data_IF_766072663288
#
_entry.id   IF_766072663288
#
_cell.length_a   1.000
_cell.length_b   1.000
_cell.length_c   1.000
_cell.angle_alpha   90.00
_cell.angle_beta   90.00
_cell.angle_gamma   90.00
#
_symmetry.space_group_name_H-M   'P 1'
#
loop_
_entity.id
_entity.type
_entity.pdbx_description
1 polymer ?
#
# COMPACT_ATOMS: atom_id res chain seq x y z
N UNK A 1 -29.84 14.49 7.58
CA UNK A 1 -29.34 14.75 9.44
C UNK A 1 -28.43 14.22 10.29
N UNK A 2 -26.96 13.75 9.63
CA UNK A 2 -26.42 12.44 10.34
C UNK A 2 -25.52 13.08 11.49
N UNK A 3 -25.86 11.87 12.70
CA UNK A 3 -25.40 11.86 13.75
C UNK A 3 -23.95 12.07 13.52
N UNK A 4 -22.75 13.16 13.88
CA UNK A 4 -21.98 13.40 14.38
C UNK A 4 -21.14 12.86 15.51
N UNK A 5 -20.58 11.17 15.53
CA UNK A 5 -20.26 10.69 16.62
C UNK A 5 -19.49 11.36 17.59
N UNK A 6 -19.85 12.29 18.66
CA UNK A 6 -19.33 12.65 19.54
C UNK A 6 -17.93 11.89 20.04
N UNK A 7 -16.35 12.37 19.53
CA UNK A 7 -15.44 12.04 20.37
C UNK A 7 -15.16 11.73 21.61
N UNK A 8 -15.32 10.72 22.39
CA UNK A 8 -15.05 10.92 23.76
C UNK A 8 -14.16 12.13 24.20
N UNK A 9 -14.45 13.29 24.95
CA UNK A 9 -13.13 13.82 25.59
C UNK A 9 -13.14 12.84 26.79
N UNK A 10 -13.16 12.12 27.50
CA UNK A 10 -12.41 10.78 28.12
C UNK A 10 -10.83 10.51 27.59
N UNK A 11 -10.55 10.38 26.17
CA UNK A 11 -9.08 10.07 25.60
C UNK A 11 -8.33 11.21 25.95
N UNK A 12 -8.74 11.88 25.77
CA UNK A 12 -8.02 13.59 25.39
C UNK A 12 -7.51 13.49 27.43
N UNK A 13 -8.05 13.31 28.12
CA UNK A 13 -8.23 13.73 29.55
C UNK A 13 -7.49 12.80 30.11
N UNK A 14 -7.22 11.42 29.47
CA UNK A 14 -6.51 10.28 29.92
C UNK A 14 -4.70 10.12 29.22
N UNK A 15 -5.00 10.90 28.30
CA UNK A 15 -3.49 11.69 27.64
C UNK A 15 -2.43 12.59 28.63
N UNK A 16 -3.52 13.56 28.85
CA UNK A 16 -3.29 14.61 29.34
C UNK A 16 -2.77 14.21 30.86
N UNK A 17 -3.54 13.26 31.55
CA UNK A 17 -3.13 12.85 33.20
C UNK A 17 -1.72 12.00 32.81
N UNK A 18 -1.85 10.95 31.80
CA UNK A 18 -0.54 10.15 31.73
C UNK A 18 0.76 10.73 31.69
N UNK A 19 0.81 12.35 30.99
CA UNK A 19 2.09 13.33 31.02
C UNK A 19 2.39 13.63 32.24
N UNK A 20 1.01 14.30 33.04
CA UNK A 20 1.40 14.84 34.17
C UNK A 20 2.42 13.80 35.39
N UNK A 21 1.78 12.64 35.02
CA UNK A 21 2.44 11.65 35.82
C UNK A 21 3.54 11.36 35.55
N UNK A 22 4.29 11.57 34.32
CA UNK A 22 5.74 11.37 33.95
C UNK A 22 6.31 12.38 34.19
N UNK A 23 5.65 13.91 34.49
CA UNK A 23 6.19 14.83 34.94
C UNK A 23 6.74 14.76 36.84
N UNK A 24 6.21 14.22 37.52
CA UNK A 24 6.18 14.64 38.43
C UNK A 24 6.95 13.23 39.19
N UNK A 25 7.30 12.36 39.09
CA UNK A 25 7.98 11.22 39.68
C UNK A 25 9.34 11.83 40.34
N UNK A 26 9.62 12.18 41.60
CA UNK A 26 10.12 11.84 42.70
C UNK A 26 10.43 10.70 42.55
N UNK A 27 11.85 10.33 42.93
CA UNK A 27 12.37 9.12 42.78
C UNK A 27 12.11 8.14 43.94
N UNK A 28 11.39 7.56 44.62
CA UNK A 28 11.18 6.99 45.97
C UNK A 28 10.25 6.59 46.18
N UNK A 29 9.32 6.26 45.07
CA UNK A 29 8.03 5.26 45.51
C UNK A 29 7.25 4.33 44.52
N UNK A 30 8.15 2.91 45.02
CA UNK A 30 7.20 1.67 44.22
C UNK A 30 6.05 1.92 44.04
N UNK A 31 4.90 1.98 43.47
CA UNK A 31 3.73 1.71 43.86
C UNK A 31 3.25 1.14 43.06
N UNK A 32 3.10 0.33 42.27
CA UNK A 32 2.22 -1.01 41.71
C UNK A 32 1.08 -0.09 41.10
N UNK A 33 0.90 0.21 39.90
CA UNK A 33 -0.21 0.83 39.49
C UNK A 33 -0.96 -0.33 38.71
N UNK A 34 -2.41 -0.58 39.35
CA UNK A 34 -3.50 -1.78 38.63
C UNK A 34 -4.41 -1.00 38.05
N UNK A 35 -4.18 -0.76 36.80
CA UNK A 35 -5.22 -0.37 36.38
C UNK A 35 -6.33 -0.66 35.63
N UNK A 36 -7.72 -0.73 36.48
CA UNK A 36 -8.85 -1.17 35.89
C UNK A 36 -9.66 -0.64 34.97
N UNK A 37 -9.07 -1.19 33.60
CA UNK A 37 -10.16 -0.85 32.71
C UNK A 37 -11.11 -1.64 32.67
N UNK A 38 -12.31 -1.01 31.81
CA UNK A 38 -13.87 -1.72 31.56
C UNK A 38 -13.18 -2.67 30.12
N UNK A 39 -13.21 -4.12 30.70
CA UNK A 39 -13.49 -4.90 29.68
C UNK A 39 -13.59 -5.33 28.14
N UNK A 40 -12.32 -5.23 27.48
CA UNK A 40 -12.95 -4.99 26.30
C UNK A 40 -11.31 -4.32 24.86
N UNK A 41 -10.89 -3.38 25.40
CA UNK A 41 -9.58 -3.12 24.96
C UNK A 41 -8.61 -4.12 24.93
N UNK A 42 -8.08 -4.75 23.85
CA UNK A 42 -6.40 -5.45 23.37
C UNK A 42 -5.75 -4.20 23.06
N UNK A 43 -4.65 -3.84 23.72
CA UNK A 43 -3.75 -2.94 23.46
C UNK A 43 -2.97 -3.95 22.60
N UNK A 44 -2.80 -3.73 21.19
CA UNK A 44 -1.93 -4.35 20.40
C UNK A 44 -1.07 -3.33 20.15
N UNK A 45 0.73 -3.79 20.69
CA UNK A 45 1.71 -2.39 20.72
C UNK A 45 1.87 -1.64 21.44
N UNK A 46 1.91 -1.53 22.92
CA UNK A 46 2.81 -0.47 23.34
C UNK A 46 4.24 -1.07 24.02
N UNK A 47 5.07 -0.13 22.93
CA UNK A 47 6.29 -0.61 22.93
C UNK A 47 6.94 0.01 24.46
N UNK A 48 7.67 -0.99 25.36
CA UNK A 48 7.39 -0.84 26.80
C UNK A 48 9.30 0.13 26.74
N UNK A 49 8.94 1.49 27.07
CA UNK A 49 10.18 2.12 26.97
C UNK A 49 10.82 1.41 28.51
N UNK A 50 11.72 0.86 28.38
CA UNK A 50 12.95 0.29 29.90
C UNK A 50 13.49 1.13 30.25
N UNK A 51 12.98 2.31 31.08
CA UNK A 51 14.28 3.17 31.89
C UNK A 51 15.11 2.01 32.43
N UNK A 52 16.05 2.58 32.45
CA UNK A 52 17.33 1.38 33.20
C UNK A 52 17.79 2.69 34.12
N UNK A 53 17.12 2.69 35.51
CA UNK A 53 17.54 3.28 36.42
C UNK A 53 18.93 2.95 36.86
N UNK A 54 20.19 4.00 36.81
CA UNK A 54 21.96 3.40 37.09
C UNK A 54 21.50 3.74 38.71
N UNK A 55 21.48 2.85 39.55
CA UNK A 55 21.75 2.90 41.21
C UNK A 55 22.93 1.76 41.61
N UNK A 56 23.53 2.15 41.74
CA UNK A 56 24.76 1.51 42.40
C UNK A 56 25.39 0.46 43.54
N UNK A 57 26.12 -0.64 43.34
CA UNK A 57 26.53 -1.08 43.77
C UNK A 57 26.78 -2.88 44.74
N UNK A 58 27.18 -3.57 44.12
CA UNK A 58 27.77 -4.85 44.81
C UNK A 58 27.55 -6.13 43.75
N UNK A 59 28.78 -6.61 43.55
CA UNK A 59 29.47 -7.20 42.65
C UNK A 59 28.76 -8.62 42.54
N UNK A 60 28.43 -8.86 40.94
CA UNK A 60 27.82 -10.47 40.61
C UNK A 60 27.96 -10.65 39.15
N UNK A 61 28.73 -11.73 38.86
CA UNK A 61 28.77 -11.58 37.33
C UNK A 61 26.72 -11.25 36.33
N UNK A 62 27.03 -10.13 36.27
CA UNK A 62 25.74 -9.87 35.10
C UNK A 62 26.09 -10.21 33.92
N UNK A 63 25.01 -11.41 33.22
CA UNK A 63 24.91 -11.27 31.90
C UNK A 63 24.57 -9.91 31.63
N UNK A 64 24.70 -8.59 30.53
CA UNK A 64 24.02 -7.69 30.12
C UNK A 64 22.85 -8.48 29.08
N UNK A 65 21.98 -7.68 29.83
CA UNK A 65 20.72 -8.01 29.26
C UNK A 65 20.72 -7.76 27.52
N UNK A 66 20.71 -8.41 26.84
CA UNK A 66 20.58 -8.56 25.41
C UNK A 66 19.70 -7.43 25.17
N UNK A 67 20.20 -6.62 24.36
CA UNK A 67 19.16 -5.50 23.69
C UNK A 67 17.93 -6.48 22.95
N UNK A 68 16.78 -6.51 22.78
CA UNK A 68 15.46 -7.52 22.57
C UNK A 68 15.98 -6.89 20.69
N UNK A 69 15.93 -7.57 19.64
CA UNK A 69 16.44 -8.18 18.52
C UNK A 69 15.78 -6.33 17.86
N UNK A 70 16.21 -6.23 17.13
CA UNK A 70 15.77 -4.71 16.43
C UNK A 70 14.90 -5.48 15.25
N UNK A 71 13.62 -5.57 15.62
CA UNK A 71 12.91 -5.75 14.53
C UNK A 71 13.23 -4.41 13.28
N UNK A 72 13.88 -4.49 12.18
CA UNK A 72 13.95 -3.32 11.28
C UNK A 72 13.36 -4.32 10.19
N UNK A 73 12.40 -3.00 10.53
CA UNK A 73 11.22 -3.37 9.02
C UNK A 73 12.51 -3.79 7.71
N UNK A 74 11.92 -4.28 6.88
CA UNK A 74 12.64 -4.07 5.54
C UNK A 74 11.69 -4.05 4.45
N UNK A 75 12.09 -2.93 3.08
CA UNK A 75 10.48 -2.34 2.39
C UNK A 75 10.29 -3.52 1.41
N UNK A 76 9.29 -3.85 0.97
CA UNK A 76 8.58 -4.88 -0.28
C UNK A 76 9.21 -4.69 -1.10
N UNK A 77 9.23 -5.54 -1.97
CA UNK A 77 9.62 -6.06 -3.43
C UNK A 77 8.22 -6.03 -4.44
N UNK A 78 8.09 -4.69 -5.35
CA UNK A 78 6.82 -5.40 -6.28
C UNK A 78 7.75 -5.47 -7.23
N UNK A 79 8.83 -6.01 -7.97
CA UNK A 79 9.29 -6.63 -9.05
C UNK A 79 9.46 -5.41 -9.88
N UNK A 80 10.08 -6.01 -11.04
CA UNK A 80 11.05 -4.88 -11.88
C UNK A 80 9.95 -4.53 -12.93
N UNK A 81 10.25 -3.68 -13.42
CA UNK A 81 8.98 -2.66 -14.90
C UNK A 81 9.22 -3.71 -15.67
N UNK A 82 8.43 -3.67 -16.36
CA UNK A 82 8.36 -4.80 -17.71
C UNK A 82 7.17 -3.59 -18.39
N UNK A 83 7.46 -4.20 -20.09
CA UNK A 83 6.83 -3.53 -21.27
C UNK A 83 5.62 -5.17 -21.35
N UNK A 84 4.16 -4.62 -22.30
CA UNK A 84 3.28 -5.34 -22.58
C UNK A 84 3.02 -4.75 -23.33
N UNK A 85 2.33 -5.92 -25.09
CA UNK A 85 2.34 -5.65 -26.28
C UNK A 85 1.13 -6.08 -26.32
N UNK A 86 -0.04 -5.21 -26.91
CA UNK A 86 -0.99 -5.57 -27.39
C UNK A 86 -1.40 -4.89 -28.98
N UNK A 87 -2.17 -5.39 -29.38
CA UNK A 87 -2.42 -4.85 -31.07
C UNK A 87 -4.04 -4.33 -30.44
N UNK A 88 -4.07 -3.11 -30.87
CA UNK A 88 -5.61 -2.16 -31.04
C UNK A 88 -6.65 -2.80 -31.57
N UNK A 89 -7.14 -2.22 -31.22
CA UNK A 89 -9.15 -3.05 -31.16
C UNK A 89 -9.17 -4.44 -30.47
N UNK A 90 -8.39 -5.02 -30.17
CA UNK A 90 -8.53 -6.37 -29.34
C UNK A 90 -8.24 -6.16 -27.71
N UNK A 91 -8.74 -6.57 -26.88
CA UNK A 91 -8.18 -6.30 -25.37
C UNK A 91 -7.69 -7.97 -25.52
N UNK A 92 -6.38 -7.77 -24.45
CA UNK A 92 -5.78 -9.23 -23.88
C UNK A 92 -5.16 -9.21 -22.66
N UNK A 93 -5.30 -9.84 -22.10
CA UNK A 93 -4.75 -10.27 -20.65
C UNK A 93 -3.55 -10.62 -20.42
N UNK A 94 -2.99 -9.67 -19.50
CA UNK A 94 -1.76 -9.80 -18.99
C UNK A 94 -1.41 -10.04 -17.21
N UNK A 95 -0.13 -10.59 -16.93
CA UNK A 95 0.15 -11.29 -16.03
C UNK A 95 1.17 -10.48 -14.68
N UNK A 96 1.14 -9.86 -13.85
CA UNK A 96 2.23 -8.91 -13.27
C UNK A 96 2.42 -10.19 -11.86
N UNK A 97 3.92 -9.87 -12.09
CA UNK A 97 4.29 -11.09 -11.28
C UNK A 97 4.15 -10.56 -9.08
N UNK A 98 3.58 -11.34 -8.34
CA UNK A 98 3.35 -11.10 -7.07
C UNK A 98 4.56 -10.39 -6.26
N UNK A 99 3.94 -9.25 -5.95
CA UNK A 99 5.53 -8.49 -4.85
C UNK A 99 5.72 -9.41 -3.50
N UNK A 100 6.33 -9.67 -2.97
CA UNK A 100 7.53 -10.16 -2.12
C UNK A 100 7.96 -9.06 -1.08
N UNK A 101 7.56 -9.38 0.33
CA UNK A 101 8.31 -8.94 1.79
C UNK A 101 9.02 -9.75 2.30
N UNK A 102 10.28 -9.49 2.74
CA UNK A 102 11.84 -9.86 3.55
C UNK A 102 11.04 -10.72 4.91
N UNK A 103 10.28 -9.93 5.40
CA UNK A 103 9.87 -10.12 6.78
C UNK A 103 8.97 -10.77 7.03
N UNK A 104 7.89 -11.03 5.87
CA UNK A 104 6.71 -11.64 5.28
C UNK A 104 5.90 -11.21 6.03
N UNK A 105 5.63 -9.75 5.85
CA UNK A 105 4.38 -8.88 6.35
C UNK A 105 3.54 -8.53 4.96
N UNK A 106 1.92 -8.21 5.91
CA UNK A 106 0.83 -8.31 4.92
C UNK A 106 0.92 -7.20 3.53
N UNK A 107 0.81 -7.23 2.94
CA UNK A 107 1.24 -6.15 1.34
C UNK A 107 -0.42 -5.78 1.02
N UNK A 108 -0.15 -4.30 0.94
CA UNK A 108 -1.25 -3.73 0.40
C UNK A 108 -0.86 -3.33 -1.07
N UNK A 109 -0.98 -3.50 -2.39
CA UNK A 109 -0.78 -3.63 -3.76
C UNK A 109 -1.95 -2.35 -3.80
N UNK A 110 -1.45 -0.71 -4.54
CA UNK A 110 -2.64 0.21 -5.09
C UNK A 110 -2.10 0.79 -6.48
N UNK A 111 -2.92 0.94 -7.15
CA UNK A 111 -3.19 1.52 -8.45
C UNK A 111 -3.21 2.88 -8.20
N UNK A 112 -1.35 3.62 -8.64
CA UNK A 112 -0.89 4.81 -8.66
C UNK A 112 -1.20 5.88 -9.94
N UNK A 113 -1.48 4.74 -10.91
CA UNK A 113 -1.72 5.46 -12.01
C UNK A 113 -1.72 4.28 -13.45
N UNK A 114 -3.02 4.51 -14.04
CA UNK A 114 -3.35 3.50 -15.65
C UNK A 114 -2.64 4.51 -16.38
N UNK A 115 -2.70 3.28 -17.80
CA UNK A 115 -2.84 3.71 -19.22
C UNK A 115 -3.80 4.67 -19.35
N UNK A 116 -3.43 5.45 -20.51
CA UNK A 116 -4.75 6.16 -20.89
C UNK A 116 -5.10 6.53 -22.12
N UNK A 117 -4.40 5.25 -23.19
CA UNK A 117 -4.68 4.52 -24.15
C UNK A 117 -6.00 3.53 -24.15
N UNK A 118 -6.13 3.01 -23.33
CA UNK A 118 -7.34 1.86 -22.90
C UNK A 118 -8.13 1.75 -21.39
N UNK A 119 -8.61 0.61 -21.62
CA UNK A 119 -9.42 0.26 -20.25
C UNK A 119 -8.53 -0.47 -19.73
N UNK A 120 -8.26 -0.85 -18.11
CA UNK A 120 -7.98 -2.17 -17.66
C UNK A 120 -9.63 -2.48 -16.87
N UNK A 121 -9.10 -4.06 -17.01
CA UNK A 121 -10.38 -4.54 -16.32
C UNK A 121 -9.48 -5.68 -15.13
N UNK A 122 -10.97 -6.11 -14.28
CA UNK A 122 -10.20 -7.46 -14.06
C UNK A 122 -11.17 -8.26 -14.63
N UNK A 123 -11.11 -9.87 -14.22
CA UNK A 123 -11.77 -10.83 -15.08
C UNK A 123 -13.38 -10.87 -14.87
N UNK A 124 -13.62 -10.13 -13.84
CA UNK A 124 -15.11 -9.85 -13.54
C UNK A 124 -16.05 -8.99 -14.18
N UNK A 125 -14.84 -8.25 -14.80
CA UNK A 125 -15.12 -7.09 -15.45
C UNK A 125 -15.44 -5.73 -14.69
N UNK A 126 -14.97 -5.55 -13.61
CA UNK A 126 -14.55 -4.52 -12.86
C UNK A 126 -13.10 -3.80 -13.54
N UNK A 127 -13.68 -1.96 -13.69
CA UNK A 127 -12.60 -1.55 -14.18
C UNK A 127 -11.75 -0.84 -13.16
N UNK A 128 -10.64 -1.14 -13.65
CA UNK A 128 -9.01 -0.65 -12.57
C UNK A 128 -9.12 0.95 -12.83
N UNK A 129 -8.89 1.36 -11.88
CA UNK A 129 -9.03 2.95 -11.77
C UNK A 129 -7.80 3.41 -10.84
N UNK A 130 -7.08 4.37 -10.84
CA UNK A 130 -6.27 5.24 -10.01
C UNK A 130 -7.04 4.95 -8.44
N UNK A 131 -6.00 4.59 -7.36
CA UNK A 131 -6.47 4.63 -6.41
C UNK A 131 -7.30 3.19 -5.93
N UNK A 132 -7.36 2.42 -6.85
CA UNK A 132 -7.69 1.02 -6.72
C UNK A 132 -6.92 0.26 -5.90
N UNK A 133 -7.10 -0.70 -5.03
CA UNK A 133 -6.43 -1.74 -4.51
C UNK A 133 -6.76 -3.41 -5.19
N UNK A 134 -5.55 -3.77 -5.05
CA UNK A 134 -5.81 -5.33 -6.02
C UNK A 134 -5.22 -6.20 -5.13
N UNK A 135 -5.99 -7.49 -4.77
CA UNK A 135 -5.17 -8.21 -4.52
C UNK A 135 -4.13 -9.08 -5.19
N UNK A 136 -3.33 -10.55 -4.85
CA UNK A 136 -2.72 -11.10 -5.26
C UNK A 136 -2.81 -12.01 -5.90
N UNK A 137 -4.21 -12.33 -6.34
CA UNK A 137 -5.04 -12.99 -7.52
C UNK A 137 -5.66 -11.79 -8.79
N UNK A 138 -5.34 -11.31 -8.50
CA UNK A 138 -6.28 -9.82 -9.56
C UNK A 138 -4.87 -9.78 -9.95
N UNK A 139 -3.67 -9.55 -9.24
CA UNK A 139 -2.67 -9.09 -10.34
C UNK A 139 -2.01 -10.41 -11.97
N UNK A 140 -2.39 -11.44 -11.29
CA UNK A 140 -2.40 -12.69 -12.33
C UNK A 140 -3.47 -12.28 -13.21
N UNK A 141 -4.13 -12.12 -13.73
CA UNK A 141 -5.31 -11.89 -14.59
C UNK A 141 -5.81 -10.46 -14.98
N UNK A 142 -4.84 -9.77 -15.44
CA UNK A 142 -5.80 -8.31 -15.51
C UNK A 142 -5.87 -8.12 -17.65
N UNK A 143 -6.81 -7.44 -18.34
CA UNK A 143 -7.16 -7.45 -19.04
C UNK A 143 -7.01 -5.79 -19.69
N UNK A 144 -6.18 -5.67 -20.51
CA UNK A 144 -6.02 -4.17 -21.48
C UNK A 144 -7.18 -4.17 -22.79
N UNK A 145 -7.95 -3.48 -22.71
CA UNK A 145 -8.24 -3.21 -23.79
C UNK A 145 -7.94 -1.48 -24.47
N UNK A 146 -7.23 -2.10 -25.70
CA UNK A 146 -6.87 -0.51 -25.96
C UNK A 146 -8.36 0.60 -26.38
N UNK A 147 -8.08 1.72 -26.43
CA UNK A 147 -9.26 2.69 -27.41
C UNK A 147 -9.01 2.67 -29.06
N UNK A 148 -10.43 2.41 -29.56
CA UNK A 148 -10.53 2.52 -31.14
C UNK A 148 -9.09 3.64 -31.26
N UNK A 149 -8.65 2.50 -32.92
CA UNK A 149 -7.63 3.86 -33.44
C UNK A 149 -6.28 4.46 -32.80
N UNK A 150 -6.21 3.59 -31.58
CA UNK A 150 -4.71 4.29 -30.65
C UNK A 150 -3.85 3.22 -30.62
N UNK A 151 -2.43 3.61 -30.71
CA UNK A 151 -1.77 2.80 -31.48
C UNK A 151 -0.45 3.70 -30.87
N UNK A 152 0.85 3.04 -30.39
CA UNK A 152 1.81 3.83 -29.99
C UNK A 152 2.90 4.71 -30.88
N UNK A 153 2.46 4.44 -32.47
CA UNK A 153 3.03 4.88 -33.13
C UNK A 153 3.05 6.71 -33.08
N UNK A 154 1.83 6.98 -32.61
CA UNK A 154 1.46 8.39 -32.81
C UNK A 154 0.32 8.88 -31.42
N UNK A 155 0.04 7.91 -30.62
CA UNK A 155 -0.08 7.75 -29.01
C UNK A 155 1.03 7.71 -27.98
N UNK A 156 0.50 8.63 -27.05
CA UNK A 156 0.86 8.15 -25.55
C UNK A 156 0.26 7.46 -24.97
N UNK A 157 0.31 5.87 -25.26
CA UNK A 157 -0.79 5.07 -24.37
C UNK A 157 -0.98 5.20 -22.48
N UNK A 158 0.21 5.84 -22.33
CA UNK A 158 0.93 6.13 -20.57
C UNK A 158 1.04 4.43 -20.05
N UNK A 159 1.35 4.46 -18.75
CA UNK A 159 1.81 3.58 -17.92
C UNK A 159 1.02 3.20 -16.66
N UNK A 160 0.86 1.24 -16.84
CA UNK A 160 0.24 1.63 -15.42
C UNK A 160 1.27 1.39 -13.99
N UNK A 161 1.10 1.80 -12.60
CA UNK A 161 1.94 2.32 -11.74
C UNK A 161 1.15 1.40 -10.66
N UNK A 162 2.20 0.28 -10.30
CA UNK A 162 1.75 -0.16 -9.15
C UNK A 162 2.87 0.58 -7.68
N UNK A 163 2.42 0.62 -6.36
CA UNK A 163 2.84 0.75 -5.14
C UNK A 163 2.06 -0.59 -4.62
N UNK A 164 2.87 -1.05 -3.61
CA UNK A 164 3.20 -1.69 -2.54
C UNK A 164 3.76 -1.17 -1.26
N UNK A 165 2.93 -1.71 -0.20
CA UNK A 165 3.36 -1.23 0.92
C UNK A 165 2.74 -2.37 2.11
N UNK A 166 3.74 -2.44 3.09
CA UNK A 166 3.66 -3.62 4.22
C UNK A 166 2.93 -3.33 5.11
N UNK A 167 2.78 -1.71 5.50
CA UNK A 167 2.07 -1.11 6.24
C UNK A 167 2.56 -0.99 7.79
N UNK A 168 3.93 -1.37 7.56
CA UNK A 168 5.22 -0.96 8.55
C UNK A 168 6.07 0.36 7.90
N UNK A 169 5.80 0.71 7.09
CA UNK A 169 6.53 2.15 6.84
C UNK A 169 7.26 1.81 5.63
N UNK A 170 7.23 0.72 5.12
CA UNK A 170 8.16 0.23 4.00
C UNK A 170 7.30 0.45 2.63
N UNK A 171 7.65 0.65 1.11
CA UNK A 171 7.00 0.79 -0.14
C UNK A 171 7.83 0.66 -1.16
N UNK A 172 7.57 -0.29 -2.21
CA UNK A 172 7.94 -0.31 -3.57
C UNK A 172 6.95 0.13 -4.48
N UNK A 173 7.49 0.43 -5.78
CA UNK A 173 6.55 1.05 -6.49
C UNK A 173 7.15 0.21 -8.11
N UNK A 174 6.51 -0.33 -9.33
CA UNK A 174 7.00 -0.86 -10.78
C UNK A 174 5.68 0.08 -11.15
N UNK A 175 6.89 0.41 -12.60
CA UNK A 175 5.74 1.34 -13.86
C UNK A 175 6.31 -0.03 -15.00
N UNK A 176 4.47 -0.82 -15.24
CA UNK A 176 4.28 -1.50 -16.81
C UNK A 176 3.88 -0.49 -17.65
N UNK A 177 4.81 -0.51 -19.05
CA UNK A 177 4.63 0.08 -20.35
C UNK A 177 3.55 -0.67 -20.98
N UNK A 178 2.86 0.30 -21.71
CA UNK A 178 1.93 -0.46 -22.68
C UNK A 178 2.26 -0.17 -24.31
N UNK A 179 2.74 -1.19 -25.09
CA UNK A 179 2.95 -0.87 -26.57
C UNK A 179 1.80 -1.34 -27.22
N UNK A 180 1.23 -0.74 -27.92
CA UNK A 180 0.00 -1.20 -28.86
C UNK A 180 0.07 -0.94 -30.39
N UNK A 181 0.15 -1.86 -31.04
CA UNK A 181 0.88 -1.95 -32.35
C UNK A 181 -1.01 -1.92 -33.30
N UNK A 182 -0.14 -0.96 -34.34
CA UNK A 182 -1.55 -0.77 -35.29
C UNK A 182 -1.91 -1.60 -36.24
N UNK A 183 -3.20 -2.19 -36.11
CA UNK A 183 -4.16 -2.68 -36.96
C UNK A 183 -4.64 -1.88 -38.56
N UNK A 184 -4.37 -2.44 -39.66
CA UNK A 184 -5.01 -1.45 -40.94
C UNK A 184 -6.56 -1.92 -40.60
N UNK A 185 -7.31 -0.80 -40.69
CA UNK A 185 -8.71 -1.01 -40.63
C UNK A 185 -9.40 -0.77 -42.39
N UNK A 186 -10.32 -1.09 -42.29
CA UNK A 186 -11.11 -1.35 -44.11
C UNK A 186 -11.15 0.39 -44.03
N UNK A 187 -11.42 0.86 -45.01
CA UNK A 187 -11.99 2.32 -45.48
C UNK A 187 -13.76 2.45 -44.93
N UNK A 188 -13.65 2.73 -44.12
CA UNK A 188 -15.41 3.34 -43.38
C UNK A 188 -16.12 4.16 -44.54
N UNK A 189 -15.89 4.79 -45.40
CA UNK A 189 -16.55 5.99 -46.36
C UNK A 189 -15.68 6.35 -47.67
N UNK A 190 -16.25 5.52 -48.64
CA UNK A 190 -15.95 5.75 -50.20
C UNK A 190 -16.41 7.04 -50.64
N UNK A 191 -16.84 7.97 -50.49
CA UNK A 191 -17.78 9.41 -51.16
C UNK A 191 -17.28 9.48 -52.46
N UNK A 192 -17.60 8.59 -53.35
CA UNK A 192 -17.63 9.39 -54.72
C UNK A 192 -18.54 10.46 -55.38
N UNK A 193 -17.52 11.20 -55.15
CA UNK A 193 -18.03 13.30 -55.88
C UNK A 193 -18.70 12.70 -56.99
N UNK A 194 -19.88 12.67 -57.29
CA UNK A 194 -19.99 12.48 -58.81
C UNK A 194 -19.21 13.33 -59.40
N UNK A 195 -18.60 13.53 -60.78
CA UNK A 195 -17.71 14.60 -61.58
C UNK A 195 -19.14 14.56 -62.53
N UNK A 196 -19.29 15.67 -62.02
CA UNK A 196 -20.64 16.57 -62.86
C UNK A 196 -19.74 17.45 -64.22
#
# INVERSE_FOLDING_TARGET
MGDIKKVSTDSVVYENQLINILRNEDSTSKKQFKLKGPSGFLFSNFAMLALAACGGGGGGGGSTPTPPPSNTNNNPNMGNNAAFSFTEDTGASFSIGAPTDPDGDSLTITVTSIPTGGVLTLVDGTVITAGSTLTLTQLEMITFTPNADVNSDVDDIGDLVLTVSDGQGGADSATFSFIVTAVNDAPTDISLSALS
#
